data_IF_336185855804
#
_entry.id   IF_336185855804
#
_cell.length_a   1.000
_cell.length_b   1.000
_cell.length_c   1.000
_cell.angle_alpha   90.00
_cell.angle_beta   90.00
_cell.angle_gamma   90.00
#
_symmetry.space_group_name_H-M   'P 1'
#
loop_
_entity.id
_entity.type
_entity.pdbx_description
1 polymer ?
#
# COMPACT_ATOMS: atom_id res chain seq x y z
N UNK A 1 -6.85 -7.61 -7.98
CA UNK A 1 -6.49 -8.77 -8.63
C UNK A 1 -6.20 -9.82 -8.05
N UNK A 2 -6.58 -10.99 -8.35
CA UNK A 2 -6.52 -12.10 -7.41
C UNK A 2 -5.19 -13.13 -7.64
N UNK A 3 -4.27 -12.66 -8.74
CA UNK A 3 -3.01 -12.99 -9.37
C UNK A 3 -2.10 -12.32 -8.71
N UNK A 4 -2.12 -11.31 -8.61
CA UNK A 4 -0.95 -10.36 -8.02
C UNK A 4 -1.46 -9.30 -6.92
N UNK A 5 -0.68 -8.73 -6.66
CA UNK A 5 -0.97 -7.46 -6.02
C UNK A 5 0.51 -6.32 -6.18
N UNK A 6 0.19 -5.02 -5.73
CA UNK A 6 1.47 -3.90 -6.25
C UNK A 6 0.94 -2.90 -4.99
N UNK A 7 2.10 -2.01 -4.96
CA UNK A 7 2.22 -0.70 -4.31
C UNK A 7 3.18 -0.10 -5.23
N UNK A 8 3.32 1.23 -5.06
CA UNK A 8 4.24 2.33 -5.68
C UNK A 8 4.33 3.70 -4.70
N UNK A 9 5.58 3.80 -4.88
CA UNK A 9 5.54 5.31 -3.73
C UNK A 9 6.33 5.83 -4.81
N UNK A 10 5.53 7.23 -4.54
CA UNK A 10 6.31 8.91 -4.85
C UNK A 10 6.58 9.95 -4.28
N UNK A 11 7.50 10.56 -4.86
CA UNK A 11 7.98 11.67 -4.34
C UNK A 11 7.25 12.61 -4.80
N UNK A 12 6.79 14.30 -3.86
CA UNK A 12 6.33 15.24 -4.37
C UNK A 12 6.76 16.33 -3.69
N UNK A 13 7.47 17.25 -4.59
CA UNK A 13 7.86 18.59 -4.15
C UNK A 13 6.63 19.63 -3.39
N UNK A 14 6.96 19.95 -2.37
CA UNK A 14 5.61 20.76 -1.88
C UNK A 14 5.81 22.29 -2.69
N UNK A 15 4.21 22.72 -3.15
CA UNK A 15 4.30 23.61 -4.05
C UNK A 15 4.56 23.56 -5.22
N UNK A 16 4.76 22.42 -5.54
CA UNK A 16 4.86 21.97 -6.94
C UNK A 16 4.27 21.18 -7.70
N UNK A 17 4.25 20.84 -9.24
CA UNK A 17 3.61 19.47 -9.82
C UNK A 17 4.81 18.61 -9.86
N UNK A 18 5.41 18.51 -9.58
CA UNK A 18 6.10 17.84 -9.87
C UNK A 18 6.64 16.21 -9.05
N UNK A 19 6.01 15.82 -9.54
CA UNK A 19 6.14 14.58 -8.70
C UNK A 19 6.56 12.98 -9.38
N UNK A 20 7.33 12.51 -8.69
CA UNK A 20 8.53 11.46 -8.92
C UNK A 20 8.21 10.00 -9.08
N UNK A 21 7.89 8.93 -9.69
CA UNK A 21 8.33 7.79 -9.49
C UNK A 21 9.33 7.40 -8.44
N UNK A 22 9.27 7.35 -7.20
CA UNK A 22 10.68 6.55 -6.45
C UNK A 22 10.68 4.86 -6.51
N UNK A 23 10.24 4.33 -6.49
CA UNK A 23 9.64 2.73 -6.23
C UNK A 23 8.34 1.95 -6.73
N UNK A 24 7.88 0.80 -7.68
CA UNK A 24 7.37 0.26 -7.98
C UNK A 24 7.40 -1.37 -7.05
N UNK A 25 6.82 -1.88 -6.77
CA UNK A 25 7.07 -3.41 -6.04
C UNK A 25 5.66 -4.06 -6.77
N UNK A 26 5.82 -5.41 -7.15
CA UNK A 26 4.58 -6.17 -7.14
C UNK A 26 5.05 -7.67 -6.63
N UNK A 27 3.98 -8.54 -6.79
CA UNK A 27 3.97 -9.88 -6.02
C UNK A 27 2.89 -10.65 -6.54
N UNK A 28 3.12 -11.64 -7.18
CA UNK A 28 2.24 -12.90 -7.60
C UNK A 28 1.75 -13.61 -6.34
N UNK A 29 0.32 -14.18 -6.48
CA UNK A 29 -0.29 -14.86 -5.22
C UNK A 29 -0.18 -16.07 -5.63
N UNK A 30 0.40 -16.79 -4.74
CA UNK A 30 0.69 -18.43 -4.52
C UNK A 30 -0.80 -18.99 -5.05
N UNK A 31 0.06 -19.77 -5.88
CA UNK A 31 -1.47 -20.24 -6.51
C UNK A 31 -2.52 -21.51 -5.04
N UNK A 32 -1.41 -22.01 -4.26
CA UNK A 32 -1.47 -22.81 -3.32
C UNK A 32 -2.47 -22.05 -1.92
N UNK A 33 -2.93 -21.02 -2.32
CA UNK A 33 -3.22 -19.88 -1.03
C UNK A 33 -4.78 -18.96 -1.87
N UNK A 34 -5.79 -19.88 -1.21
CA UNK A 34 -7.25 -18.95 -1.63
C UNK A 34 -7.55 -17.71 -0.44
N UNK A 35 -6.88 -16.54 -1.00
CA UNK A 35 -6.92 -15.32 -0.05
C UNK A 35 -8.35 -14.85 -0.38
N UNK A 36 -8.73 -14.06 0.14
CA UNK A 36 -10.14 -13.01 -0.18
C UNK A 36 -9.11 -11.91 -0.78
N UNK A 37 -10.13 -11.11 -1.94
CA UNK A 37 -10.06 -9.92 -2.22
C UNK A 37 -9.37 -8.93 -1.12
N UNK A 38 -10.31 -8.71 -0.70
CA UNK A 38 -9.75 -7.86 0.75
C UNK A 38 -8.05 -7.97 1.58
N UNK A 39 -8.07 -9.34 1.63
CA UNK A 39 -6.65 -9.92 2.30
C UNK A 39 -5.65 -9.71 1.25
N UNK A 40 -5.49 -9.70 0.08
CA UNK A 40 -4.85 -9.47 -0.93
C UNK A 40 -4.19 -8.05 -1.05
N UNK A 41 -5.43 -7.34 -1.27
CA UNK A 41 -5.80 -5.66 -1.20
C UNK A 41 -4.07 -5.39 0.52
N UNK A 42 -4.79 -5.85 1.12
CA UNK A 42 -4.27 -5.43 2.43
C UNK A 42 -3.06 -5.91 2.48
N UNK A 43 -2.65 -7.61 1.63
CA UNK A 43 -0.95 -7.75 1.57
C UNK A 43 -0.21 -6.42 0.56
N UNK A 44 -0.89 -6.05 -0.67
CA UNK A 44 -0.33 -5.01 -1.11
C UNK A 44 0.02 -3.81 0.07
N UNK A 45 -0.99 -3.22 0.80
CA UNK A 45 -0.60 -2.33 1.73
C UNK A 45 0.60 -2.90 2.32
N UNK A 46 0.55 -3.51 2.94
CA UNK A 46 1.93 -4.53 3.77
C UNK A 46 3.30 -4.85 2.73
N UNK A 47 2.95 -4.72 1.62
CA UNK A 47 4.05 -4.98 1.26
C UNK A 47 4.63 -3.47 0.89
N UNK A 48 3.91 -1.73 0.51
CA UNK A 48 4.10 -0.80 0.39
C UNK A 48 4.60 -0.41 1.98
N UNK A 49 4.43 -1.12 3.03
CA UNK A 49 5.04 -0.48 4.50
C UNK A 49 6.22 -0.85 4.29
N UNK A 50 6.76 -1.75 3.76
CA UNK A 50 8.03 -2.48 3.57
C UNK A 50 8.78 -1.78 2.99
N UNK A 51 7.92 -1.57 1.69
CA UNK A 51 8.99 -0.31 0.49
C UNK A 51 8.86 0.95 1.20
N UNK A 52 8.39 2.00 2.20
CA UNK A 52 8.19 2.59 2.51
C UNK A 52 9.27 2.34 3.91
N UNK A 53 9.38 1.88 4.55
CA UNK A 53 10.47 1.45 5.83
C UNK A 53 11.55 2.11 4.64
N UNK A 54 11.78 1.33 3.28
CA UNK A 54 13.79 1.54 3.22
C UNK A 54 13.22 2.41 2.34
N UNK A 55 12.00 3.80 1.75
CA UNK A 55 12.39 5.03 1.47
C UNK A 55 12.50 6.06 2.65
N UNK A 56 12.04 5.75 3.38
CA UNK A 56 12.14 6.92 4.81
C UNK A 56 13.65 6.45 5.05
N UNK A 57 14.09 5.38 5.43
CA UNK A 57 15.81 4.91 5.64
C UNK A 57 16.69 5.44 4.80
N UNK A 58 16.20 5.77 3.60
CA UNK A 58 17.29 6.22 2.29
C UNK A 58 17.43 7.77 2.33
N UNK A 59 16.22 8.45 2.96
CA UNK A 59 15.89 9.79 2.99
C UNK A 59 15.68 10.13 4.27
N UNK A 60 16.73 9.61 5.38
CA UNK A 60 16.66 9.77 6.33
C UNK A 60 17.00 11.13 7.11
N UNK A 61 17.70 11.79 6.10
CA UNK A 61 18.25 12.94 6.09
C UNK A 61 17.38 14.28 6.15
N UNK A 62 16.32 13.61 5.39
CA UNK A 62 15.07 14.93 5.07
C UNK A 62 13.59 14.43 5.86
N UNK A 63 12.99 15.76 6.49
CA UNK A 63 11.72 15.40 7.18
C UNK A 63 10.88 15.35 6.12
N UNK A 64 9.47 14.19 6.09
CA UNK A 64 9.38 14.24 4.85
C UNK A 64 8.15 13.26 5.25
N UNK A 65 7.07 14.76 5.03
CA UNK A 65 5.49 14.05 5.54
C UNK A 65 5.26 12.59 4.59
N UNK A 66 4.80 11.81 4.77
CA UNK A 66 3.97 10.06 4.56
C UNK A 66 2.74 9.95 4.41
N UNK A 67 1.99 9.21 3.32
CA UNK A 67 0.65 9.27 3.21
C UNK A 67 0.06 7.92 2.47
N UNK A 68 -0.03 7.36 2.94
CA UNK A 68 -0.88 6.19 1.96
C UNK A 68 -2.29 5.91 1.77
N UNK A 69 -2.30 5.38 0.40
CA UNK A 69 -3.58 5.16 -0.33
C UNK A 69 -3.98 4.53 -0.56
N UNK A 70 -5.34 3.98 -0.71
CA UNK A 70 -5.95 2.77 -1.03
C UNK A 70 -6.93 2.85 -1.08
N UNK A 71 -7.31 2.41 -2.67
CA UNK A 71 -9.05 2.21 -2.86
C UNK A 71 -10.12 1.38 -2.61
N UNK A 72 -9.64 0.57 -1.84
CA UNK A 72 -10.24 -0.75 -0.85
C UNK A 72 -10.79 -0.09 0.37
N UNK A 73 -12.34 0.72 0.14
CA UNK A 73 -12.79 0.79 2.11
C UNK A 73 -12.75 0.21 3.01
N UNK A 74 -12.70 -1.29 2.50
CA UNK A 74 -12.77 -2.54 3.24
C UNK A 74 -11.17 -2.81 3.96
N UNK A 75 -10.21 -2.37 3.51
CA UNK A 75 -8.83 -2.29 3.60
C UNK A 75 -8.45 -1.16 4.78
N UNK A 76 -9.27 0.02 3.92
CA UNK A 76 -8.64 1.63 4.50
C UNK A 76 -9.35 1.21 6.47
N UNK A 77 -10.83 0.96 6.31
CA UNK A 77 -11.34 0.62 7.67
C UNK A 77 -10.44 -0.78 8.39
N UNK A 78 -9.79 -1.49 8.01
CA UNK A 78 -9.03 -2.17 9.16
C UNK A 78 -7.61 -1.51 9.11
N UNK A 79 -6.92 -0.44 8.45
CA UNK A 79 -6.05 0.18 8.55
C UNK A 79 -5.96 1.35 9.53
N UNK A 80 -7.16 2.27 9.37
CA UNK A 80 -7.68 3.03 10.55
C UNK A 80 -8.19 2.66 11.42
N UNK A 81 -8.20 1.39 12.21
CA UNK A 81 -8.88 0.64 13.32
C UNK A 81 -7.87 -0.36 14.01
N UNK A 82 -7.82 -0.43 15.13
CA UNK A 82 -7.52 -0.60 16.42
C UNK A 82 -6.92 -2.64 16.03
N UNK A 83 -5.83 -2.92 15.75
CA UNK A 83 -5.43 -4.03 14.92
C UNK A 83 -6.27 -5.60 15.99
N UNK A 84 -6.36 -5.18 17.04
CA UNK A 84 -6.90 -6.10 18.00
C UNK A 84 -8.24 -6.70 17.75
N UNK A 85 -9.30 -5.50 16.89
CA UNK A 85 -10.55 -5.86 16.62
C UNK A 85 -10.79 -6.96 15.55
N UNK A 86 -9.40 -7.22 14.79
CA UNK A 86 -9.63 -7.85 13.66
C UNK A 86 -9.22 -9.44 13.83
N UNK A 87 -9.37 -10.13 13.29
CA UNK A 87 -9.11 -11.63 12.96
C UNK A 87 -7.68 -11.83 12.91
N UNK A 88 -6.60 -12.87 13.37
CA UNK A 88 -5.66 -13.07 13.18
C UNK A 88 -4.37 -12.66 12.10
N UNK A 89 -4.87 -13.52 10.80
CA UNK A 89 -4.64 -12.15 9.27
C UNK A 89 -4.32 -10.90 9.43
N UNK A 90 -5.09 -10.42 9.68
CA UNK A 90 -5.77 -8.65 9.37
C UNK A 90 -4.79 -8.27 10.67
N UNK A 91 -5.44 -8.59 11.86
CA UNK A 91 -4.72 -8.01 12.85
C UNK A 91 -3.36 -8.10 12.93
N UNK A 92 -2.55 -8.83 12.81
CA UNK A 92 -0.88 -9.00 12.41
C UNK A 92 -0.16 -8.28 11.62
N UNK A 93 -1.08 -7.91 10.04
CA UNK A 93 -0.66 -7.12 8.98
C UNK A 93 -0.92 -5.58 9.58
N UNK A 94 -2.02 -4.97 10.05
CA UNK A 94 -2.35 -3.84 10.27
C UNK A 94 -1.13 -3.04 11.35
N UNK A 95 -0.82 -4.10 12.44
CA UNK A 95 0.08 -3.61 13.40
C UNK A 95 1.11 -3.50 12.88
N UNK A 96 1.98 -4.06 11.82
CA UNK A 96 2.92 -4.35 11.13
C UNK A 96 3.02 -3.39 9.89
N UNK A 97 1.67 -2.63 9.35
CA UNK A 97 1.78 -1.54 8.89
C UNK A 97 1.97 -0.56 9.49
N UNK A 98 1.47 -0.15 11.03
CA UNK A 98 1.08 1.07 11.79
C UNK A 98 2.12 1.20 12.33
N UNK A 99 3.37 0.13 12.68
CA UNK A 99 4.46 0.51 13.48
C UNK A 99 5.35 1.33 12.11
N UNK A 100 4.84 1.23 11.03
CA UNK A 100 5.82 2.36 9.89
C UNK A 100 5.19 2.80 9.13
N UNK A 101 3.83 3.02 9.25
CA UNK A 101 2.95 4.10 8.69
C UNK A 101 1.11 4.59 9.57
N UNK A 102 1.26 5.22 10.34
CA UNK A 102 -0.08 4.92 11.77
C UNK A 102 -1.36 5.40 10.83
N UNK A 103 -1.91 5.19 11.40
CA UNK A 103 -3.77 4.92 11.10
C UNK A 103 -3.78 6.26 10.45
N UNK A 104 -3.60 7.12 10.63
CA UNK A 104 -3.98 8.52 10.48
C UNK A 104 -3.43 9.32 9.25
N UNK A 105 -2.31 8.09 8.74
CA UNK A 105 -1.72 8.51 7.17
C UNK A 105 -2.31 7.69 6.29
N UNK A 106 -3.51 6.75 6.44
CA UNK A 106 -4.24 6.08 5.26
C UNK A 106 -5.30 6.82 4.79
N UNK A 107 -5.49 7.10 3.54
CA UNK A 107 -6.57 7.49 2.54
C UNK A 107 -7.51 6.62 1.65
N UNK A 108 -8.20 7.38 1.14
CA UNK A 108 -9.11 6.40 0.26
C UNK A 108 -9.00 7.45 -0.93
N UNK A 109 -8.30 6.79 -2.18
CA UNK A 109 -8.29 7.31 -3.55
C UNK A 109 -9.41 6.49 -4.33
N UNK A 110 -9.75 6.49 -5.38
CA UNK A 110 -10.35 6.23 -6.59
C UNK A 110 -9.86 5.09 -6.91
N UNK A 111 -10.22 4.04 -7.28
CA UNK A 111 -9.67 2.47 -8.12
C UNK A 111 -9.04 3.96 -9.56
N UNK A 112 -9.98 4.45 -10.18
CA UNK A 112 -9.27 5.04 -11.39
C UNK A 112 -8.32 5.88 -11.05
N UNK A 113 -7.93 6.15 -9.93
CA UNK A 113 -7.00 6.76 -9.67
C UNK A 113 -5.31 6.46 -9.00
N UNK A 114 -5.62 5.11 -9.25
CA UNK A 114 -4.39 4.16 -8.15
C UNK A 114 -3.51 3.48 -9.27
N UNK A 115 -2.54 4.12 -9.81
CA UNK A 115 -1.45 3.44 -10.08
C UNK A 115 -0.97 2.12 -10.13
N UNK A 116 -1.14 2.08 -8.84
CA UNK A 116 -0.75 -0.01 -8.26
C UNK A 116 -1.64 -1.08 -9.28
N UNK A 117 -3.00 -0.07 -9.85
CA UNK A 117 -3.81 -0.92 -10.18
C UNK A 117 -3.12 -1.38 -11.76
N UNK A 118 -2.27 -0.71 -12.37
CA UNK A 118 -1.93 -0.87 -13.96
C UNK A 118 -0.93 -2.56 -13.72
N UNK A 119 -0.03 -2.12 -12.31
CA UNK A 119 0.92 -3.37 -11.60
C UNK A 119 0.71 -4.36 -11.39
N UNK A 120 -0.94 -4.43 -11.22
CA UNK A 120 -1.82 -5.35 -10.27
C UNK A 120 -2.32 -6.39 -11.46
N UNK A 121 -3.03 -5.52 -12.34
CA UNK A 121 -3.72 -6.30 -13.05
C UNK A 121 -3.17 -6.40 -14.83
N UNK A 122 -1.82 -5.96 -14.75
CA UNK A 122 -1.54 -6.63 -15.65
C UNK A 122 -1.84 -5.33 -17.08
N UNK A 123 -0.13 -5.02 -17.86
CA UNK A 123 -1.22 -4.10 -18.98
C UNK A 123 -0.59 -4.58 -20.62
N UNK A 124 -1.81 -4.72 -21.26
CA UNK A 124 -1.73 -5.70 -22.41
C UNK A 124 -0.60 -4.43 -23.48
N UNK A 125 0.53 -5.08 -24.11
CA UNK A 125 1.70 -3.89 -24.23
C UNK A 125 0.94 -3.39 -26.06
N UNK A 126 1.51 -2.22 -25.92
CA UNK A 126 1.02 -1.47 -26.80
C UNK A 126 1.51 -2.01 -28.54
#
# INVERSE_FOLDING_TARGET
SIEAYACVVYARVKNTNNVILIAGKSKLVPHKKTLTLPRLELSGAYLLSKLMNKVKQSLNKHLIETFGWTDSKIVLGWLQGEPNRWKPFVANRVKQIQEVMPENEWRYVKSSENPADAASRGLTAS
#
